data_IF_572584024837
#
_entry.id   IF_572584024837
#
_cell.length_a   1.000
_cell.length_b   1.000
_cell.length_c   1.000
_cell.angle_alpha   90.00
_cell.angle_beta   90.00
_cell.angle_gamma   90.00
#
_symmetry.space_group_name_H-M   'P 1'
#
loop_
_entity.id
_entity.type
_entity.pdbx_description
1 polymer ?
#
# COMPACT_ATOMS: atom_id res chain seq x y z
N UNK A 1 5.60 -4.11 5.14
CA UNK A 1 4.78 -5.00 6.52
C UNK A 1 4.68 -6.04 5.69
N UNK A 2 4.51 -5.78 3.91
CA UNK A 2 4.02 -7.15 3.02
C UNK A 2 4.76 -7.89 2.78
N UNK A 3 6.14 -7.71 2.56
CA UNK A 3 7.62 -8.88 2.93
C UNK A 3 8.05 -8.99 3.70
N UNK A 4 7.54 -8.47 4.96
CA UNK A 4 8.12 -8.87 6.58
C UNK A 4 7.56 -10.52 6.87
N UNK A 5 6.57 -10.78 6.08
CA UNK A 5 5.51 -11.96 6.14
C UNK A 5 5.18 -12.03 7.92
N UNK A 6 4.52 -10.74 8.19
CA UNK A 6 4.92 -11.24 9.93
C UNK A 6 2.98 -11.55 10.17
N UNK A 7 2.18 -12.03 9.72
CA UNK A 7 1.16 -13.26 9.60
C UNK A 7 0.90 -14.14 8.75
N UNK A 8 0.28 -15.24 9.24
CA UNK A 8 0.71 -16.89 8.25
C UNK A 8 -0.07 -16.01 6.88
N UNK A 9 -1.08 -15.43 7.07
CA UNK A 9 -2.37 -14.73 6.02
C UNK A 9 -2.61 -13.63 5.95
N UNK A 10 -3.41 -12.96 5.06
CA UNK A 10 -3.62 -11.64 4.76
C UNK A 10 -2.82 -10.30 5.11
N UNK A 11 -0.96 -10.54 4.75
CA UNK A 11 -0.55 -9.58 5.10
C UNK A 11 -0.60 -8.11 4.13
N UNK A 12 -1.15 -8.64 2.41
CA UNK A 12 -1.53 -7.97 1.88
C UNK A 12 -2.34 -6.68 2.18
N UNK A 13 -3.64 -7.59 2.55
CA UNK A 13 -4.82 -7.01 2.57
C UNK A 13 -4.65 -6.14 4.39
N UNK A 14 -3.97 -6.52 5.52
CA UNK A 14 -3.62 -5.69 6.12
C UNK A 14 -2.53 -4.82 6.15
N UNK A 15 -1.82 -4.74 5.26
CA UNK A 15 -0.73 -3.89 5.17
C UNK A 15 -1.76 -2.23 4.40
N UNK A 16 -2.53 -2.51 3.23
CA UNK A 16 -3.51 -2.00 3.04
C UNK A 16 -4.49 -1.09 3.89
N UNK A 17 -4.91 -1.95 4.85
CA UNK A 17 -5.55 -1.31 5.62
C UNK A 17 -4.98 -0.34 6.67
N UNK A 18 -3.73 -0.64 7.42
CA UNK A 18 -2.84 0.03 7.82
C UNK A 18 -2.26 1.39 7.73
N UNK A 19 -2.42 1.15 5.87
CA UNK A 19 -1.74 2.27 5.21
C UNK A 19 -3.32 3.52 5.20
N UNK A 20 -4.45 3.08 5.01
CA UNK A 20 -5.85 3.58 4.99
C UNK A 20 -5.88 4.28 6.15
N UNK A 21 -5.55 3.52 6.98
CA UNK A 21 -5.63 3.94 8.78
C UNK A 21 -4.60 5.31 9.03
N UNK A 22 -3.50 4.94 8.52
CA UNK A 22 -1.68 6.13 8.72
C UNK A 22 -2.80 7.23 7.94
N UNK A 23 -3.49 7.29 6.80
CA UNK A 23 -3.90 8.56 5.93
C UNK A 23 -4.61 9.08 6.79
N UNK A 24 -5.57 8.45 7.41
CA UNK A 24 -6.64 9.17 8.52
C UNK A 24 -5.94 9.54 9.41
N UNK A 25 -5.26 9.17 10.38
CA UNK A 25 -4.18 10.10 11.06
C UNK A 25 -3.73 11.41 11.40
N UNK A 26 -3.34 11.23 9.68
CA UNK A 26 -2.66 12.38 9.04
C UNK A 26 -3.05 13.23 8.16
N UNK A 27 -4.80 13.34 8.52
CA UNK A 27 -5.65 13.84 7.54
C UNK A 27 -5.93 13.84 6.31
N UNK A 28 -5.17 12.96 5.50
CA UNK A 28 -5.36 12.60 4.13
C UNK A 28 -5.86 11.44 3.77
N UNK A 29 -6.32 11.32 2.60
CA UNK A 29 -7.33 10.78 2.09
C UNK A 29 -6.69 9.87 0.75
N UNK A 30 -6.80 8.70 0.46
CA UNK A 30 -6.35 7.92 -0.54
C UNK A 30 -7.66 7.82 -1.50
N UNK A 31 -7.06 8.41 -2.84
CA UNK A 31 -8.32 8.80 -4.09
C UNK A 31 -7.33 7.57 -5.05
N UNK A 32 -7.84 6.41 -5.03
CA UNK A 32 -7.75 5.60 -6.01
C UNK A 32 -8.84 4.37 -6.79
N UNK A 33 -8.96 4.16 -7.68
CA UNK A 33 -9.88 2.58 -7.89
C UNK A 33 -9.12 1.71 -7.36
N UNK A 34 -10.69 0.78 -7.32
CA UNK A 34 -10.35 -0.73 -6.84
C UNK A 34 -8.88 -1.48 -7.49
N UNK A 35 -8.93 -1.29 -8.87
CA UNK A 35 -7.99 -2.12 -9.81
C UNK A 35 -6.39 -1.05 -9.39
N UNK A 36 -6.38 0.05 -9.24
CA UNK A 36 -5.09 0.73 -8.67
C UNK A 36 -4.47 0.30 -7.24
N UNK A 37 -5.40 0.03 -6.62
CA UNK A 37 -5.07 -0.38 -5.14
C UNK A 37 -4.74 -1.54 -5.39
N UNK A 38 -5.11 -2.62 -5.88
CA UNK A 38 -5.19 -3.91 -6.34
C UNK A 38 -3.53 -4.53 -7.00
N UNK A 39 -3.59 -3.60 -8.01
CA UNK A 39 -2.49 -3.68 -8.81
C UNK A 39 -1.07 -2.85 -8.07
N UNK A 40 -1.03 -1.72 -6.95
CA UNK A 40 -0.23 -1.46 -6.28
C UNK A 40 0.36 -2.11 -4.75
N UNK A 41 -0.76 -2.97 -4.60
CA UNK A 41 -0.39 -4.24 -3.66
C UNK A 41 0.10 -5.41 -4.29
N UNK A 42 -0.32 -5.48 -5.19
CA UNK A 42 0.44 -7.17 -5.96
C UNK A 42 2.40 -6.37 -6.20
N UNK A 43 2.33 -5.12 -6.79
CA UNK A 43 3.52 -4.43 -7.41
C UNK A 43 4.51 -3.94 -5.87
N UNK A 44 3.95 -4.01 -4.91
CA UNK A 44 4.55 -4.01 -3.51
C UNK A 44 5.68 -5.38 -3.08
N UNK A 45 4.25 -6.31 -3.48
CA UNK A 45 5.14 -7.56 -3.17
C UNK A 45 5.73 -8.28 -3.86
N UNK A 46 5.86 -8.26 -5.27
CA UNK A 46 7.14 -8.43 -6.23
C UNK A 46 7.91 -7.82 -6.16
N UNK A 47 8.16 -6.62 -6.28
CA UNK A 47 8.85 -5.82 -6.80
C UNK A 47 10.21 -6.26 -5.31
N UNK A 48 11.15 -6.54 -5.80
CA UNK A 48 12.19 -7.14 -4.58
C UNK A 48 13.21 -6.00 -4.20
N UNK A 49 13.19 -4.97 -4.70
CA UNK A 49 13.81 -3.81 -4.86
C UNK A 49 12.78 -2.76 -3.77
N UNK A 50 13.82 -2.08 -2.58
CA UNK A 50 13.19 -1.53 -1.71
C UNK A 50 13.01 0.15 -1.66
N UNK A 51 12.92 0.32 -2.95
CA UNK A 51 12.76 1.58 -3.85
C UNK A 51 11.38 1.55 -4.85
N UNK A 52 10.68 1.27 -3.89
CA UNK A 52 9.17 1.41 -4.54
C UNK A 52 9.16 2.86 -4.82
N UNK A 53 9.32 3.16 -6.25
CA UNK A 53 9.20 4.57 -6.59
C UNK A 53 7.57 5.31 -5.71
N UNK A 54 8.04 5.91 -4.82
CA UNK A 54 7.19 6.54 -4.03
C UNK A 54 6.50 7.74 -4.86
N UNK A 55 7.32 8.56 -5.59
CA UNK A 55 6.33 9.43 -6.43
C UNK A 55 5.35 9.12 -7.68
N UNK A 56 5.74 8.14 -7.74
CA UNK A 56 4.30 7.26 -8.76
C UNK A 56 3.42 7.06 -8.18
N UNK A 57 3.29 6.59 -7.26
CA UNK A 57 2.47 6.04 -6.21
C UNK A 57 1.72 7.67 -5.17
N UNK A 58 2.82 7.97 -4.96
CA UNK A 58 2.09 9.22 -4.03
C UNK A 58 1.42 10.27 -4.60
N UNK A 59 0.61 10.05 -6.29
CA UNK A 59 0.01 10.94 -7.12
C UNK A 59 -1.44 10.45 -6.62
N UNK A 60 -2.22 9.56 -5.20
CA UNK A 60 -3.42 9.49 -5.30
C UNK A 60 -3.71 10.03 -3.52
N UNK A 61 -2.64 10.61 -3.07
CA UNK A 61 -3.02 11.32 -1.80
C UNK A 61 -3.24 12.55 -1.65
N UNK A 62 -4.12 13.03 -1.18
CA UNK A 62 -4.94 14.72 -1.69
C UNK A 62 -4.67 15.12 -0.08
#
# INVERSE_FOLDING_TARGET
MIKNHAFHNANKRTAFLALLRMLQLIKRTLVASNDEVVNFTVEIAENDDKTVDMEKHILYIA
#
